data_IF_694293012076
#
_entry.id   IF_694293012076
#
_cell.length_a   1.000
_cell.length_b   1.000
_cell.length_c   1.000
_cell.angle_alpha   90.00
_cell.angle_beta   90.00
_cell.angle_gamma   90.00
#
_symmetry.space_group_name_H-M   'P 1'
#
loop_
_entity.id
_entity.type
_entity.pdbx_description
1 polymer ?
#
# COMPACT_ATOMS: atom_id res chain seq x y z
N UNK A 1 -7.34 -9.72 6.85
CA UNK A 1 -6.85 -11.05 7.35
C UNK A 1 -8.16 -12.20 5.92
N UNK A 2 -9.52 -11.80 6.04
CA UNK A 2 -9.85 -12.71 4.89
C UNK A 2 -9.36 -12.00 3.58
N UNK A 3 -9.61 -10.84 3.37
CA UNK A 3 -9.50 -10.52 2.13
C UNK A 3 -8.40 -10.98 1.81
N UNK A 4 -6.75 -10.90 2.16
CA UNK A 4 -5.97 -11.65 1.86
C UNK A 4 -5.86 -12.68 1.62
N UNK A 5 -6.36 -13.54 2.98
CA UNK A 5 -6.58 -15.32 2.46
C UNK A 5 -7.42 -15.47 0.79
N UNK A 6 -8.56 -14.77 1.11
CA UNK A 6 -9.08 -14.94 -0.82
C UNK A 6 -8.11 -14.86 -1.95
N UNK A 7 -7.99 -13.46 -1.31
CA UNK A 7 -6.92 -13.32 -2.79
C UNK A 7 -5.66 -14.09 -3.10
N UNK A 8 -4.98 -14.35 -2.02
CA UNK A 8 -3.93 -15.60 -2.14
C UNK A 8 -4.53 -16.71 -2.91
N UNK A 9 -5.92 -17.51 -2.02
CA UNK A 9 -6.37 -18.91 -2.38
C UNK A 9 -6.77 -18.51 -4.12
N UNK A 10 -7.61 -17.86 -4.56
CA UNK A 10 -7.76 -17.27 -5.97
C UNK A 10 -6.44 -17.04 -7.04
N UNK A 11 -5.76 -16.39 -6.83
CA UNK A 11 -4.83 -15.97 -7.52
C UNK A 11 -3.30 -17.31 -7.31
N UNK A 12 -3.70 -18.08 -6.22
CA UNK A 12 -2.12 -18.96 -5.73
C UNK A 12 -0.78 -18.43 -5.91
N UNK A 13 -0.83 -16.93 -5.92
CA UNK A 13 0.34 -15.88 -5.68
C UNK A 13 0.55 -15.85 -4.03
N UNK A 14 2.11 -15.87 -3.76
CA UNK A 14 2.47 -15.70 -2.43
C UNK A 14 2.16 -14.30 -1.87
N UNK A 15 2.88 -13.28 -2.80
CA UNK A 15 3.26 -11.92 -1.58
C UNK A 15 1.90 -11.77 -1.87
N UNK A 16 1.59 -10.42 -0.28
CA UNK A 16 0.58 -9.10 -0.50
C UNK A 16 1.66 -7.75 -0.47
N UNK A 17 1.75 -6.83 -0.96
CA UNK A 17 2.12 -5.77 -1.11
C UNK A 17 1.10 -4.69 -0.39
N UNK A 18 1.92 -3.99 1.05
CA UNK A 18 1.32 -3.35 1.71
C UNK A 18 2.07 -1.77 1.74
N UNK A 19 1.58 -0.74 2.40
CA UNK A 19 1.97 0.59 2.75
C UNK A 19 2.78 1.02 3.92
N UNK A 20 3.85 1.37 4.12
CA UNK A 20 4.44 1.43 5.31
C UNK A 20 4.02 1.97 6.59
N UNK A 21 2.85 3.01 6.08
CA UNK A 21 2.30 3.76 7.05
C UNK A 21 0.76 3.36 7.26
N UNK A 22 0.23 2.62 6.19
CA UNK A 22 -1.66 1.62 6.43
C UNK A 22 -1.40 0.65 7.35
N UNK A 23 -2.26 1.37 7.78
CA UNK A 23 -3.12 0.50 9.35
C UNK A 23 -4.24 -0.69 8.89
N UNK A 24 -4.11 -2.09 8.55
CA UNK A 24 -4.82 -3.10 8.25
C UNK A 24 -5.76 -3.55 9.63
N UNK A 25 -4.99 -3.30 10.88
CA UNK A 25 -5.71 -4.39 12.17
C UNK A 25 -4.25 -5.20 12.53
N UNK A 26 -4.80 -5.90 13.04
CA UNK A 26 -3.92 -6.49 13.84
C UNK A 26 -3.23 -8.11 13.63
N UNK A 27 -3.84 -8.59 12.20
CA UNK A 27 -3.17 -9.50 11.44
C UNK A 27 -1.85 -9.80 11.15
N UNK A 28 -1.23 -11.05 11.73
CA UNK A 28 -0.25 -11.80 11.16
C UNK A 28 -0.24 -11.34 9.47
N UNK A 29 0.80 -10.85 9.39
CA UNK A 29 1.72 -9.82 8.01
C UNK A 29 0.86 -8.73 7.57
N UNK A 30 -0.03 -7.97 8.47
CA UNK A 30 -0.89 -6.82 8.39
C UNK A 30 0.32 -5.35 8.68
N UNK A 31 1.11 -5.68 10.05
CA UNK A 31 2.19 -4.89 10.33
C UNK A 31 3.56 -5.09 10.88
N UNK A 32 4.12 -5.81 9.34
CA UNK A 32 5.55 -6.29 9.19
C UNK A 32 6.08 -5.48 10.25
N UNK A 33 7.02 -5.67 11.05
CA UNK A 33 7.95 -5.34 12.24
C UNK A 33 7.92 -6.54 13.11
N UNK A 34 8.95 -5.47 14.44
CA UNK A 34 8.50 -6.06 15.73
C UNK A 34 7.21 -6.21 16.40
N UNK A 35 7.25 -7.72 17.31
CA UNK A 35 5.75 -8.21 17.31
C UNK A 35 4.79 -8.81 16.77
N UNK A 36 5.54 -9.08 15.39
CA UNK A 36 4.70 -10.57 14.54
C UNK A 36 4.90 -12.23 15.51
N UNK A 37 4.09 -12.59 15.52
CA UNK A 37 4.17 -13.90 16.11
C UNK A 37 4.90 -14.69 14.88
N UNK A 38 5.42 -14.33 13.52
CA UNK A 38 6.12 -15.54 12.55
C UNK A 38 7.34 -14.53 11.94
N UNK A 39 8.04 -14.97 11.31
CA UNK A 39 8.63 -14.01 9.83
C UNK A 39 7.70 -13.97 8.98
N UNK A 40 7.63 -12.57 8.17
CA UNK A 40 6.95 -12.19 7.20
C UNK A 40 7.26 -11.94 5.37
N UNK A 41 8.18 -13.17 5.22
CA UNK A 41 8.86 -12.89 4.02
C UNK A 41 8.09 -12.62 3.00
N UNK A 42 6.85 -12.75 2.97
CA UNK A 42 5.95 -13.03 2.14
C UNK A 42 4.73 -11.61 1.93
N UNK A 43 5.51 -10.59 2.50
CA UNK A 43 4.84 -8.93 2.34
C UNK A 43 6.15 -8.33 1.79
N UNK A 44 5.53 -7.22 1.00
CA UNK A 44 6.28 -6.30 0.23
C UNK A 44 5.64 -5.17 1.55
N UNK A 45 6.63 -4.52 1.79
CA UNK A 45 6.62 -3.05 2.30
C UNK A 45 6.91 -2.23 1.08
N UNK A 46 5.88 -0.85 1.05
CA UNK A 46 6.63 0.11 0.09
C UNK A 46 6.21 1.52 0.36
N UNK A 47 6.67 2.24 -0.03
CA UNK A 47 6.45 3.65 0.39
C UNK A 47 5.00 4.25 0.01
N UNK A 48 4.47 5.09 0.26
CA UNK A 48 2.89 5.95 -0.50
C UNK A 48 3.74 6.85 -1.29
N UNK A 49 3.08 7.52 -2.33
CA UNK A 49 3.71 8.18 -3.37
C UNK A 49 5.03 8.31 -3.99
N UNK A 50 5.27 6.82 -4.07
CA UNK A 50 6.95 6.92 -4.18
C UNK A 50 6.51 5.86 -5.61
N UNK A 51 7.07 6.61 -6.95
CA UNK A 51 7.91 5.95 -8.34
C UNK A 51 8.44 4.90 -8.04
N UNK A 52 9.00 4.59 -6.96
CA UNK A 52 10.27 3.37 -6.70
C UNK A 52 9.35 2.20 -6.12
N UNK A 53 7.95 2.38 -5.42
CA UNK A 53 7.32 1.43 -5.15
C UNK A 53 6.37 1.30 -6.13
N UNK A 54 6.17 2.23 -7.20
CA UNK A 54 4.98 1.59 -8.30
C UNK A 54 6.40 0.95 -9.68
N UNK A 55 7.57 0.64 -9.23
CA UNK A 55 8.41 -0.20 -10.28
C UNK A 55 8.87 -1.56 -9.43
N UNK A 56 8.70 -1.37 -8.47
CA UNK A 56 8.15 -2.81 -7.57
C UNK A 56 7.26 -3.76 -7.45
N UNK A 57 5.79 -2.38 -7.80
CA UNK A 57 4.85 -3.52 -7.90
C UNK A 57 4.97 -4.01 -9.52
N UNK A 58 5.21 -3.05 -10.33
CA UNK A 58 5.50 -3.84 -11.75
C UNK A 58 6.42 -4.90 -12.23
N UNK A 59 7.53 -5.24 -11.50
CA UNK A 59 8.76 -6.04 -11.60
C UNK A 59 8.11 -7.01 -10.61
N UNK A 60 7.18 -7.34 -9.44
CA UNK A 60 6.88 -8.45 -8.76
C UNK A 60 5.32 -8.59 -9.41
N UNK A 61 4.59 -8.07 -10.22
CA UNK A 61 3.34 -8.33 -10.67
C UNK A 61 2.76 -9.89 -10.80
N UNK A 62 3.94 -10.51 -11.40
CA UNK A 62 4.10 -11.78 -11.21
C UNK A 62 3.61 -12.93 -10.00
N UNK A 63 3.93 -12.06 -8.85
CA UNK A 63 3.94 -13.18 -7.68
C UNK A 63 3.07 -12.58 -6.41
N UNK A 64 2.93 -11.01 -6.87
CA UNK A 64 1.59 -10.61 -6.11
C UNK A 64 0.08 -10.61 -6.17
N UNK A 65 -0.20 -11.30 -4.72
CA UNK A 65 -2.02 -11.54 -4.75
C UNK A 65 -2.49 -10.71 -4.87
N UNK A 66 -2.49 -9.37 -3.71
CA UNK A 66 -3.37 -8.10 -3.79
C UNK A 66 -2.39 -7.09 -3.01
N UNK A 67 -2.26 -5.74 -3.38
CA UNK A 67 -2.10 -4.42 -3.03
C UNK A 67 -2.71 -4.26 -1.90
N UNK A 68 -2.31 -3.71 -0.77
CA UNK A 68 -3.53 -3.32 0.42
C UNK A 68 -3.30 -1.66 0.52
N UNK A 69 -4.05 -1.41 0.30
CA UNK A 69 -4.18 0.42 0.35
C UNK A 69 -5.27 0.71 1.59
N UNK A 70 -4.17 1.67 2.30
CA UNK A 70 -5.73 2.52 2.86
C UNK A 70 -5.94 4.27 2.88
N UNK A 71 -6.93 3.95 2.33
CA UNK A 71 -6.85 5.81 1.93
C UNK A 71 -7.23 6.77 2.13
N UNK A 72 -7.15 6.70 4.05
CA UNK A 72 -7.12 7.88 4.93
C UNK A 72 -5.71 8.05 4.64
N UNK A 73 -4.35 7.44 4.52
CA UNK A 73 -2.95 7.85 4.49
C UNK A 73 -2.94 8.95 3.41
N UNK A 74 -4.17 9.73 2.93
CA UNK A 74 -4.02 10.63 1.86
C UNK A 74 -3.70 11.70 2.97
N UNK A 75 -4.41 12.22 4.62
CA UNK A 75 -3.88 12.22 5.07
C UNK A 75 -2.32 12.85 5.76
N UNK A 76 -1.58 11.60 5.99
CA UNK A 76 -0.06 11.56 6.34
C UNK A 76 0.38 10.90 5.83
N UNK A 77 1.13 10.85 4.71
CA UNK A 77 1.47 9.42 3.87
C UNK A 77 2.55 9.31 4.16
N UNK A 78 3.14 8.29 4.48
CA UNK A 78 4.38 7.92 5.15
C UNK A 78 4.44 8.04 6.63
N UNK A 79 3.68 8.49 7.20
CA UNK A 79 3.50 8.39 8.76
C UNK A 79 3.06 7.36 9.59
N UNK A 80 3.25 6.98 10.73
CA UNK A 80 2.46 6.30 11.49
C UNK A 80 1.16 6.83 11.48
N UNK A 81 0.10 5.80 11.92
CA UNK A 81 -0.96 6.48 12.19
C UNK A 81 -1.22 7.46 13.38
N UNK A 82 -2.38 8.64 13.07
CA UNK A 82 -2.38 9.71 14.36
C UNK A 82 -2.30 8.79 15.40
N UNK A 83 -1.73 9.17 16.54
CA UNK A 83 -1.78 8.71 18.05
C UNK A 83 -2.91 9.51 18.54
N UNK A 84 -3.42 9.37 19.15
CA UNK A 84 -4.65 10.15 20.29
C UNK A 84 -4.69 11.53 20.40
N UNK A 85 -3.05 11.67 20.54
CA UNK A 85 -2.82 12.86 20.96
C UNK A 85 -2.87 13.94 19.77
N UNK A 86 -2.37 12.57 18.77
CA UNK A 86 -2.20 13.70 17.59
C UNK A 86 -3.73 14.12 16.92
N UNK A 87 -4.44 13.32 17.38
CA UNK A 87 -5.79 13.09 16.77
C UNK A 87 -6.62 14.55 17.25
N UNK A 88 -5.92 14.87 18.80
CA UNK A 88 -6.75 15.72 19.04
C UNK A 88 -6.66 17.13 18.91
N UNK A 89 -5.08 17.21 18.62
CA UNK A 89 -4.48 18.72 18.07
C UNK A 89 -4.77 18.68 16.60
N UNK A 90 -4.98 18.34 15.69
CA UNK A 90 -5.03 18.34 14.26
C UNK A 90 -6.23 18.30 13.56
N UNK A 91 -7.50 18.79 14.32
CA UNK A 91 -8.96 19.48 14.00
C UNK A 91 -9.17 20.46 12.78
N UNK A 92 -7.85 20.99 12.46
CA UNK A 92 -8.12 22.28 11.64
C UNK A 92 -6.99 22.39 11.18
N UNK A 93 -6.31 21.58 9.56
CA UNK A 93 -5.61 21.87 8.77
C UNK A 93 -6.38 21.86 7.22
N UNK A 94 -5.81 23.42 6.61
CA UNK A 94 -6.63 23.18 5.06
C UNK A 94 -6.04 23.08 3.89
N UNK A 95 -4.52 22.63 4.08
CA UNK A 95 -3.07 22.17 3.20
C UNK A 95 -4.18 20.63 2.43
N UNK A 96 -5.15 20.12 3.22
CA UNK A 96 -5.53 18.94 2.65
C UNK A 96 -5.81 18.18 1.43
N UNK A 97 -6.68 20.05 0.84
CA UNK A 97 -7.15 18.71 -0.26
C UNK A 97 -6.60 18.75 -1.57
N UNK A 98 -5.26 19.60 -2.06
CA UNK A 98 -4.64 19.31 -2.98
C UNK A 98 -3.72 17.87 -2.47
N UNK A 99 -3.77 17.37 -1.79
CA UNK A 99 -2.63 16.19 -1.28
C UNK A 99 -3.45 14.86 -1.35
N UNK A 100 -5.25 15.13 -1.46
CA UNK A 100 -5.97 13.90 -1.49
C UNK A 100 -5.81 14.02 -3.23
N UNK A 101 -5.98 14.91 -3.68
CA UNK A 101 -6.33 15.22 -5.06
C UNK A 101 -5.00 14.36 -6.15
N UNK A 102 -3.59 14.24 -5.21
CA UNK A 102 -2.19 13.58 -5.89
C UNK A 102 -2.74 12.26 -5.44
N UNK A 103 -2.98 12.14 -4.20
CA UNK A 103 -3.25 10.78 -3.83
C UNK A 103 -4.18 9.97 -4.82
N UNK A 104 -5.00 10.31 -5.09
CA UNK A 104 -6.55 10.18 -6.05
C UNK A 104 -5.70 9.44 -7.01
N UNK A 105 -4.83 10.58 -7.69
CA UNK A 105 -4.27 10.20 -9.42
C UNK A 105 -2.96 8.66 -9.09
N UNK A 106 -2.55 9.09 -7.78
CA UNK A 106 -1.51 8.07 -7.33
C UNK A 106 -1.50 6.72 -6.88
N UNK A 107 -3.23 6.74 -6.34
CA UNK A 107 -3.90 5.35 -6.92
C UNK A 107 -4.61 4.66 -7.68
N UNK A 108 -4.93 5.55 -8.81
CA UNK A 108 -5.31 5.01 -10.18
C UNK A 108 -3.83 4.43 -10.49
N UNK A 109 -2.29 4.80 -10.76
CA UNK A 109 -1.61 4.31 -10.90
C UNK A 109 -1.46 2.81 -10.24
N UNK A 110 -1.33 2.93 -8.84
CA UNK A 110 -1.23 1.53 -7.52
C UNK A 110 -2.56 0.23 -8.39
N UNK A 111 -3.62 1.22 -8.91
CA UNK A 111 -4.24 0.53 -9.88
C UNK A 111 -3.97 -0.48 -11.08
N UNK A 112 -3.47 0.36 -11.93
CA UNK A 112 -2.83 0.03 -13.26
C UNK A 112 -1.97 -0.71 -13.42
N UNK A 113 -1.07 -0.81 -11.90
CA UNK A 113 0.51 -1.18 -11.92
C UNK A 113 0.90 -2.79 -13.29
N UNK A 114 -0.06 -3.32 -13.42
CA UNK A 114 0.33 -4.23 -14.62
C UNK A 114 -0.30 -4.18 -16.00
N UNK A 115 -0.70 -2.87 -16.14
CA UNK A 115 -0.71 -2.38 -17.67
C UNK A 115 0.54 -2.16 -17.71
N UNK A 116 1.07 -3.20 -19.52
CA UNK A 116 1.90 -2.56 -20.01
C UNK A 116 1.56 -1.40 -20.78
N UNK A 117 3.06 -0.60 -20.24
CA UNK A 117 3.11 0.68 -21.26
C UNK A 117 3.32 -0.22 -23.08
N UNK A 118 2.55 0.17 -24.03
CA UNK A 118 2.31 -0.57 -25.63
C UNK A 118 4.23 0.30 -26.16
N UNK A 119 4.62 1.33 -25.73
CA UNK A 119 5.69 1.63 -25.98
C UNK A 119 6.62 0.84 -26.23
N UNK A 120 6.80 -0.52 -25.94
CA UNK A 120 7.80 -1.22 -25.70
C UNK A 120 7.70 -2.08 -26.94
N UNK A 121 6.90 -2.16 -27.28
CA UNK A 121 6.86 -3.20 -28.52
C UNK A 121 6.63 -2.80 -29.86
N UNK A 122 7.94 -1.95 -29.68
CA UNK A 122 8.58 -1.39 -31.18
C UNK A 122 9.82 -0.94 -31.26
N UNK A 123 10.42 -2.88 -30.95
CA UNK A 123 11.67 -2.98 -31.75
C UNK A 123 12.05 -4.22 -31.95
#
# INVERSE_FOLDING_TARGET
MCATRLARFNTKKPYVATFASAYHGWYDAVQPGVGNERPVPDIIVLNDMSNASLRVLKARAGEIACVMVNPLQAFTPNQPPPSDGTLIGKVRDSGVENAREDFRVWLKKVRNYEERSDELRTC
#
